data_IF_734403694951
#
_entry.id   IF_734403694951
#
_cell.length_a   1.000
_cell.length_b   1.000
_cell.length_c   1.000
_cell.angle_alpha   90.00
_cell.angle_beta   90.00
_cell.angle_gamma   90.00
#
_symmetry.space_group_name_H-M   'P 1'
#
loop_
_entity.id
_entity.type
_entity.pdbx_description
1 polymer ?
#
# COMPACT_ATOMS: atom_id res chain seq x y z
N UNK A 1 14.69 6.48 -18.86
CA UNK A 1 13.86 7.13 -18.89
C UNK A 1 14.33 7.97 -17.35
N UNK A 2 15.00 8.79 -16.86
CA UNK A 2 15.01 9.64 -15.75
C UNK A 2 13.69 10.23 -15.82
N UNK A 3 13.05 10.23 -14.67
CA UNK A 3 11.78 11.16 -13.98
C UNK A 3 11.96 12.50 -13.72
N UNK A 4 11.80 12.98 -14.35
CA UNK A 4 11.94 14.66 -14.02
C UNK A 4 11.52 14.98 -12.54
N UNK A 5 12.62 14.87 -11.80
CA UNK A 5 11.99 15.78 -10.39
C UNK A 5 11.72 17.24 -10.26
N UNK A 6 10.06 17.61 -10.37
CA UNK A 6 9.50 19.19 -9.68
C UNK A 6 9.57 19.50 -8.12
N UNK A 7 10.67 19.85 -7.82
CA UNK A 7 10.21 20.81 -6.42
C UNK A 7 9.55 21.32 -6.14
N UNK A 8 8.36 20.69 -5.13
CA UNK A 8 7.27 21.26 -5.03
C UNK A 8 7.43 22.37 -3.70
N UNK A 9 7.95 23.93 -3.58
CA UNK A 9 7.58 24.38 -2.19
C UNK A 9 7.14 23.56 -1.27
N UNK A 10 7.77 23.59 -0.08
CA UNK A 10 7.23 23.42 1.26
C UNK A 10 6.66 24.45 2.11
N UNK A 11 5.28 24.75 1.40
CA UNK A 11 3.97 25.17 1.69
C UNK A 11 3.06 23.69 2.60
N UNK A 12 2.73 23.76 3.93
CA UNK A 12 2.01 22.80 4.58
C UNK A 12 0.81 23.55 4.34
N UNK A 13 -0.12 23.00 3.10
CA UNK A 13 -1.18 23.38 2.35
C UNK A 13 -2.40 22.28 3.29
N UNK A 14 -2.91 22.87 4.29
CA UNK A 14 -3.89 21.94 5.22
C UNK A 14 -4.92 21.82 3.90
N UNK A 15 -4.56 20.93 3.32
CA UNK A 15 -5.84 20.80 2.07
C UNK A 15 -6.80 19.52 2.59
N UNK A 16 -8.06 20.21 3.01
CA UNK A 16 -8.69 19.33 2.99
C UNK A 16 -9.58 17.82 2.09
N UNK A 17 -8.93 16.76 1.87
CA UNK A 17 -9.56 15.60 0.70
C UNK A 17 -10.45 15.54 0.92
N UNK A 18 -11.39 15.28 2.16
CA UNK A 18 -12.79 14.75 1.82
C UNK A 18 -13.76 15.76 2.24
N UNK A 19 -14.63 16.52 1.86
CA UNK A 19 -15.83 17.21 2.85
C UNK A 19 -16.86 16.32 3.01
N UNK A 20 -17.67 17.31 3.42
CA UNK A 20 -19.02 16.12 3.92
C UNK A 20 -19.84 15.65 2.85
N UNK A 21 -19.46 16.14 1.41
CA UNK A 21 -20.56 15.73 1.02
C UNK A 21 -20.07 14.22 0.20
N UNK A 22 -18.79 14.13 0.75
CA UNK A 22 -18.20 12.71 0.45
C UNK A 22 -19.01 11.80 1.02
N UNK A 23 -19.03 12.05 2.60
CA UNK A 23 -19.41 10.87 2.92
C UNK A 23 -21.42 11.17 3.26
N UNK A 24 -22.01 11.65 2.84
CA UNK A 24 -23.12 12.29 2.18
C UNK A 24 -23.56 11.27 0.86
N UNK A 25 -22.45 11.26 -0.07
CA UNK A 25 -22.57 10.58 -0.73
C UNK A 25 -22.73 8.90 -0.68
N UNK A 26 -21.69 8.51 -0.15
CA UNK A 26 -21.76 7.18 0.61
C UNK A 26 -22.77 6.39 1.46
N UNK A 27 -23.44 7.85 2.33
CA UNK A 27 -24.46 7.65 3.01
C UNK A 27 -26.06 7.49 2.01
N UNK A 28 -25.75 8.39 1.15
CA UNK A 28 -27.05 8.00 -0.14
C UNK A 28 -27.09 6.77 -1.00
N UNK A 29 -25.58 6.37 -1.50
CA UNK A 29 -25.84 4.82 -1.63
C UNK A 29 -25.96 3.59 -1.37
N UNK A 30 -25.82 4.17 0.42
CA UNK A 30 -26.29 3.04 1.18
C UNK A 30 -28.00 2.93 0.86
N UNK A 31 -28.43 3.85 1.43
CA UNK A 31 -29.96 3.77 0.88
C UNK A 31 -30.84 3.44 -0.33
N UNK A 32 -29.94 3.92 -1.43
CA UNK A 32 -30.28 3.88 -2.81
C UNK A 32 -29.34 2.83 -3.52
N UNK A 33 -29.52 2.02 -3.33
CA UNK A 33 -28.17 0.86 -3.98
C UNK A 33 -28.89 0.12 -4.87
N UNK A 34 -28.73 0.67 -6.09
CA UNK A 34 -29.46 0.78 -7.30
C UNK A 34 -28.78 1.37 -8.35
N UNK A 35 -28.69 1.28 -9.79
CA UNK A 35 -28.03 2.19 -11.20
C UNK A 35 -28.36 2.84 -11.43
N UNK A 36 -29.68 3.02 -11.84
CA UNK A 36 -30.58 4.45 -11.88
C UNK A 36 -29.77 5.46 -10.91
N UNK A 37 -30.00 5.40 -9.61
CA UNK A 37 -29.69 6.39 -8.61
C UNK A 37 -28.15 6.88 -8.82
N UNK A 38 -27.78 5.62 -8.81
CA UNK A 38 -26.32 6.29 -8.68
C UNK A 38 -25.67 6.73 -10.52
N UNK A 39 -25.88 6.55 -11.58
CA UNK A 39 -26.03 7.38 -12.71
C UNK A 39 -26.89 8.70 -12.61
N UNK A 40 -27.43 9.02 -11.86
CA UNK A 40 -28.01 10.14 -11.46
C UNK A 40 -27.39 11.52 -10.81
N UNK A 41 -26.53 10.28 -9.93
CA UNK A 41 -25.13 11.12 -8.63
C UNK A 41 -23.64 10.72 -9.17
N UNK A 42 -23.85 10.36 -10.39
CA UNK A 42 -22.38 9.77 -11.11
C UNK A 42 -21.45 11.26 -10.75
N UNK A 43 -22.43 12.46 -11.06
CA UNK A 43 -20.87 13.62 -10.94
C UNK A 43 -20.76 13.70 -9.63
N UNK A 44 -21.38 13.61 -8.53
CA UNK A 44 -21.13 13.62 -7.33
C UNK A 44 -19.95 12.00 -6.68
N UNK A 45 -20.30 11.76 -7.50
CA UNK A 45 -19.45 10.37 -7.01
C UNK A 45 -17.66 10.86 -7.40
N UNK A 46 -17.83 11.22 -8.84
CA UNK A 46 -16.66 11.65 -9.57
C UNK A 46 -15.74 12.81 -8.49
N UNK A 47 -16.59 13.54 -8.36
CA UNK A 47 -16.48 15.14 -7.95
C UNK A 47 -16.09 14.66 -6.29
N UNK A 48 -16.87 14.34 -5.26
CA UNK A 48 -16.57 14.18 -4.03
C UNK A 48 -16.14 12.85 -3.40
N UNK A 49 -15.89 12.06 -4.24
CA UNK A 49 -14.80 11.06 -4.09
C UNK A 49 -14.25 10.11 -4.71
N UNK A 50 -13.90 10.19 -6.09
CA UNK A 50 -13.15 9.67 -6.77
C UNK A 50 -12.11 10.28 -7.08
N UNK A 51 -12.23 11.81 -7.20
CA UNK A 51 -11.04 12.74 -7.42
C UNK A 51 -10.13 12.83 -6.17
N UNK A 52 -11.04 12.93 -4.68
CA UNK A 52 -10.54 13.25 -3.34
C UNK A 52 -9.65 11.97 -3.40
N UNK A 53 -10.09 10.53 -3.50
CA UNK A 53 -9.27 9.28 -3.19
C UNK A 53 -7.87 9.59 -4.51
N UNK A 54 -8.41 9.53 -5.74
CA UNK A 54 -7.19 9.69 -6.18
C UNK A 54 -6.16 11.17 -5.35
N UNK A 55 -6.40 12.34 -5.41
CA UNK A 55 -5.33 13.07 -4.90
C UNK A 55 -4.61 12.58 -3.29
N UNK A 56 -5.70 11.65 -2.85
CA UNK A 56 -5.14 11.34 -1.85
C UNK A 56 -4.07 10.14 -1.89
N UNK A 57 -4.28 9.11 -2.82
CA UNK A 57 -3.11 8.44 -3.52
C UNK A 57 -2.23 9.07 -3.85
N UNK A 58 -1.73 9.80 -4.46
CA UNK A 58 -0.89 11.00 -5.52
C UNK A 58 -0.36 11.26 -3.91
N UNK A 59 -0.74 12.21 -3.13
CA UNK A 59 0.06 12.90 -2.27
C UNK A 59 0.83 11.90 -1.32
N UNK A 60 -0.41 10.27 -1.18
CA UNK A 60 0.73 9.32 0.00
C UNK A 60 1.67 8.77 -0.81
N UNK A 61 1.55 8.35 -2.28
CA UNK A 61 2.87 7.94 -2.88
C UNK A 61 4.01 8.75 -2.40
N UNK A 62 4.05 10.37 -3.06
CA UNK A 62 5.16 11.29 -2.73
C UNK A 62 5.67 10.91 -1.07
N UNK A 63 4.82 10.96 -0.25
CA UNK A 63 5.16 10.76 1.66
C UNK A 63 6.03 9.59 1.88
N UNK A 64 5.18 8.28 1.07
CA UNK A 64 5.56 7.46 1.44
C UNK A 64 6.78 6.96 0.66
N UNK A 65 7.52 7.35 -0.52
CA UNK A 65 8.49 7.55 -1.16
C UNK A 65 9.61 8.04 -0.44
N UNK A 66 9.47 9.17 0.97
CA UNK A 66 10.17 9.50 1.68
C UNK A 66 10.86 8.28 3.13
N UNK A 67 10.01 7.15 3.21
CA UNK A 67 10.32 6.66 4.28
C UNK A 67 10.00 4.90 3.73
N UNK A 68 9.59 4.60 3.19
CA UNK A 68 8.92 3.80 2.58
C UNK A 68 9.01 3.41 0.86
N UNK A 69 9.88 3.38 0.13
CA UNK A 69 9.95 3.63 -1.46
C UNK A 69 9.80 2.49 -2.01
N UNK A 70 9.80 1.53 -1.63
CA UNK A 70 9.33 0.11 -1.89
C UNK A 70 7.73 0.24 -2.11
N UNK A 71 7.09 0.85 -1.36
CA UNK A 71 5.66 0.56 -1.19
C UNK A 71 4.57 2.03 -2.59
N UNK A 72 4.31 1.76 -3.18
CA UNK A 72 3.91 2.67 -4.13
C UNK A 72 2.11 2.76 -4.06
N UNK A 73 2.03 4.07 -4.15
CA UNK A 73 0.67 4.47 -4.77
C UNK A 73 0.76 4.81 -6.13
N UNK A 74 -0.37 3.89 -7.00
CA UNK A 74 -0.78 4.35 -8.40
C UNK A 74 -2.42 4.84 -8.21
N UNK A 75 -3.25 6.09 -8.55
CA UNK A 75 -4.22 6.34 -8.40
C UNK A 75 -5.49 5.45 -9.48
N UNK A 76 -4.84 5.03 -10.32
CA UNK A 76 -5.71 3.98 -11.28
C UNK A 76 -5.21 2.57 -11.20
N UNK A 77 -4.64 2.10 -10.13
CA UNK A 77 -4.12 0.62 -9.69
C UNK A 77 -4.14 0.61 -8.31
N UNK A 78 -4.40 1.62 -7.22
CA UNK A 78 -4.52 1.28 -5.71
C UNK A 78 -5.98 2.00 -5.42
N UNK A 79 -6.97 2.41 -6.28
CA UNK A 79 -8.04 3.05 -6.10
C UNK A 79 -8.65 1.61 -6.11
N UNK A 80 -9.60 1.05 -5.19
CA UNK A 80 -10.80 -0.23 -5.45
C UNK A 80 -12.18 0.29 -6.35
N UNK A 81 -11.98 -0.04 -7.31
CA UNK A 81 -13.80 -0.17 -7.93
C UNK A 81 -14.29 -0.10 -7.05
N UNK A 82 -15.92 0.92 -7.12
CA UNK A 82 -16.86 0.99 -6.82
C UNK A 82 -17.87 -0.30 -6.90
N UNK A 83 -17.84 -1.18 -7.99
CA UNK A 83 -18.44 -1.97 -8.05
C UNK A 83 -18.50 -3.49 -7.35
N UNK A 84 -19.32 -4.14 -6.82
CA UNK A 84 -19.46 -5.52 -6.47
C UNK A 84 -19.36 -6.38 -7.15
N UNK A 85 -18.46 -7.96 -6.92
CA UNK A 85 -18.85 -9.09 -7.75
C UNK A 85 -20.01 -9.52 -6.43
N UNK A 86 -20.98 -9.46 -7.59
CA UNK A 86 -22.43 -10.00 -7.21
C UNK A 86 -23.07 -11.59 -7.21
N UNK A 87 -22.20 -11.70 -8.79
CA UNK A 87 -22.31 -13.30 -8.96
C UNK A 87 -22.98 -14.13 -8.26
N UNK A 88 -22.16 -14.78 -7.26
CA UNK A 88 -22.75 -15.76 -6.17
C UNK A 88 -22.78 -14.90 -4.90
N UNK A 89 -23.29 -13.74 -4.67
CA UNK A 89 -23.48 -13.05 -3.39
C UNK A 89 -25.24 -13.58 -3.35
N UNK A 90 -25.63 -13.39 -2.22
CA UNK A 90 -26.86 -13.51 -1.69
C UNK A 90 -27.54 -12.03 -1.53
N UNK A 91 -27.00 -11.07 -1.69
CA UNK A 91 -26.93 -9.37 -1.59
C UNK A 91 -26.66 -9.14 -2.74
N UNK A 92 -27.56 -8.92 -3.67
CA UNK A 92 -27.65 -8.37 -5.25
C UNK A 92 -27.07 -6.75 -5.42
N UNK A 93 -26.90 -5.88 -4.13
CA UNK A 93 -26.49 -4.50 -3.96
C UNK A 93 -25.18 -4.33 -5.30
N UNK A 94 -25.25 -3.52 -6.34
CA UNK A 94 -24.36 -3.83 -7.31
C UNK A 94 -23.06 -2.81 -6.85
N UNK A 95 -23.41 -1.94 -5.85
CA UNK A 95 -21.91 -0.84 -5.68
C UNK A 95 -21.77 -1.26 -4.30
N UNK A 96 -20.37 -0.78 -3.62
CA UNK A 96 -19.90 -0.94 -2.44
C UNK A 96 -20.51 0.87 -2.00
N UNK A 97 -20.64 0.44 -0.57
CA UNK A 97 -21.17 1.80 0.11
C UNK A 97 -19.61 2.13 0.86
N UNK A 98 -19.00 2.38 0.48
CA UNK A 98 -17.46 2.61 0.92
C UNK A 98 -16.56 2.91 -0.77
N UNK A 99 -15.59 3.64 -0.28
CA UNK A 99 -14.67 4.36 -0.94
C UNK A 99 -13.25 3.49 -0.74
N UNK A 100 -12.08 2.91 -0.98
CA UNK A 100 -11.13 2.47 -0.44
C UNK A 100 -9.81 2.65 -1.39
N UNK A 101 -8.03 2.65 -0.96
CA UNK A 101 -7.51 2.25 -1.53
C UNK A 101 -6.12 1.53 -0.69
N UNK A 102 -5.14 1.51 -1.37
CA UNK A 102 -4.15 -0.02 -1.27
C UNK A 102 -2.81 0.68 -1.70
N UNK A 103 -1.78 0.92 -0.77
CA UNK A 103 -0.59 0.60 -1.31
C UNK A 103 0.40 -0.46 -0.98
N UNK A 104 1.10 -0.87 -2.34
CA UNK A 104 1.78 -1.71 -2.49
C UNK A 104 3.24 -2.09 -2.83
N UNK A 105 3.82 -3.11 -2.22
CA UNK A 105 5.33 -3.56 -2.84
C UNK A 105 5.43 -2.97 -3.97
N UNK A 106 5.88 -2.24 -4.66
CA UNK A 106 6.20 -1.69 -6.50
C UNK A 106 6.43 -2.99 -7.30
N UNK A 107 7.00 -4.55 -6.58
CA UNK A 107 7.59 -5.86 -7.15
C UNK A 107 6.32 -6.90 -7.14
N UNK A 108 5.04 -6.63 -6.32
CA UNK A 108 3.87 -7.33 -6.44
C UNK A 108 2.69 -6.87 -7.65
N UNK A 109 2.11 -7.90 -7.37
CA UNK A 109 0.69 -7.65 -8.28
C UNK A 109 -0.50 -6.60 -7.87
N UNK A 110 -1.47 -6.26 -8.80
CA UNK A 110 -1.93 -4.91 -7.73
C UNK A 110 -3.20 -5.91 -7.47
N UNK A 111 -3.31 -7.09 -7.53
CA UNK A 111 -4.86 -8.16 -6.79
C UNK A 111 -4.36 -8.13 -5.50
N UNK A 112 -5.66 -8.01 -4.78
CA UNK A 112 -5.46 -8.67 -3.18
C UNK A 112 -6.50 -9.85 -2.89
N UNK A 113 -6.12 -10.57 -1.27
CA UNK A 113 -6.94 -11.44 -1.72
C UNK A 113 -6.54 -12.98 -1.79
N UNK A 114 -7.17 -13.64 -2.08
CA UNK A 114 -7.10 -14.77 -2.77
C UNK A 114 -6.69 -15.36 -4.20
N UNK A 115 -6.99 -14.11 -4.72
CA UNK A 115 -6.66 -14.34 -6.42
C UNK A 115 -5.24 -13.79 -6.80
N UNK A 116 -4.81 -12.86 -5.42
CA UNK A 116 -3.17 -12.08 -5.71
C UNK A 116 -2.19 -13.12 -5.56
N UNK A 117 -1.80 -14.23 -6.43
CA UNK A 117 -0.87 -15.12 -5.92
C UNK A 117 0.35 -14.64 -6.24
N UNK A 118 0.89 -13.30 -6.44
CA UNK A 118 1.61 -12.32 -6.23
C UNK A 118 1.70 -11.15 -6.03
N UNK A 119 0.15 -11.13 -4.93
CA UNK A 119 0.38 -9.78 -3.78
C UNK A 119 1.42 -9.69 -3.02
N UNK A 120 1.22 -8.62 -2.22
CA UNK A 120 1.99 -8.31 -1.39
C UNK A 120 1.46 -7.71 0.16
N UNK A 121 1.96 -7.66 0.82
CA UNK A 121 1.28 -6.67 2.21
C UNK A 121 1.74 -5.72 1.56
N UNK A 122 0.47 -4.77 2.17
CA UNK A 122 0.62 -3.68 1.83
C UNK A 122 -0.18 -2.32 2.87
N UNK A 123 -0.31 -1.27 2.57
CA UNK A 123 -0.94 -0.33 3.65
C UNK A 123 -2.51 0.02 2.67
N UNK A 124 -3.60 0.44 3.84
CA UNK A 124 -4.99 0.59 3.41
C UNK A 124 -5.82 1.57 4.20
N UNK A 125 -6.38 2.42 3.26
CA UNK A 125 -7.49 3.11 3.81
C UNK A 125 -8.64 2.87 2.89
N UNK A 126 -9.85 3.12 4.21
CA UNK A 126 -11.10 3.07 4.12
C UNK A 126 -11.72 4.57 4.11
N UNK A 127 -12.53 4.86 3.59
CA UNK A 127 -13.75 5.50 3.65
C UNK A 127 -15.51 4.98 3.76
N UNK A 128 -15.58 5.18 4.86
CA UNK A 128 -17.17 4.71 5.36
C UNK A 128 -17.54 5.41 6.09
N UNK A 129 -18.79 6.20 6.11
CA UNK A 129 -19.54 7.05 6.90
C UNK A 129 -19.70 6.41 8.48
N UNK A 130 -18.92 6.72 9.37
CA UNK A 130 -18.95 6.42 10.82
C UNK A 130 -18.24 4.52 10.77
N UNK A 131 -17.48 4.45 9.81
CA UNK A 131 -16.73 3.08 9.44
C UNK A 131 -15.10 3.24 8.91
N UNK A 132 -14.88 4.66 8.94
CA UNK A 132 -13.44 4.79 8.35
C UNK A 132 -12.64 3.67 8.89
N UNK A 133 -11.27 3.59 8.29
CA UNK A 133 -10.43 3.07 9.26
C UNK A 133 -8.88 3.06 8.06
N UNK A 134 -7.80 2.79 8.86
CA UNK A 134 -6.57 2.39 8.03
C UNK A 134 -5.73 1.25 8.47
N UNK A 135 -5.55 0.43 8.03
CA UNK A 135 -4.88 -1.08 8.01
C UNK A 135 -3.18 -0.65 7.31
N UNK A 136 -2.84 -2.06 7.49
CA UNK A 136 -1.62 -2.37 7.11
C UNK A 136 -1.49 -3.85 7.19
N UNK A 137 -0.50 -4.69 6.35
CA UNK A 137 -0.09 -5.86 6.58
C UNK A 137 -0.89 -6.77 5.01
N UNK A 138 -1.00 -7.94 5.48
CA UNK A 138 -1.89 -8.57 4.02
C UNK A 138 -2.91 -9.75 4.37
N UNK A 139 -3.84 -9.19 3.90
CA UNK A 139 -5.08 -9.90 3.91
C UNK A 139 -5.73 -11.13 3.31
N UNK A 140 -5.94 -12.05 3.53
CA UNK A 140 -6.30 -13.37 3.09
C UNK A 140 -5.54 -13.66 1.95
N UNK A 141 -4.11 -13.91 1.98
CA UNK A 141 -3.31 -14.12 0.67
C UNK A 141 -3.60 -15.69 0.45
N UNK A 142 -3.25 -16.16 -0.64
CA UNK A 142 -4.14 -16.93 -1.59
C UNK A 142 -2.79 -18.58 -0.31
N UNK A 143 -3.29 -19.33 -0.73
CA UNK A 143 -2.82 -20.21 0.45
C UNK A 143 -1.09 -21.26 -0.06
N UNK A 144 -0.19 -20.61 -1.10
CA UNK A 144 1.02 -20.72 -1.40
C UNK A 144 1.98 -19.42 -0.70
N UNK A 145 1.19 -18.37 -0.69
CA UNK A 145 2.23 -17.13 -0.02
C UNK A 145 1.86 -16.89 1.59
N UNK A 146 0.35 -17.34 2.23
CA UNK A 146 0.23 -18.41 3.18
C UNK A 146 0.85 -18.59 3.78
N UNK A 147 1.35 -20.26 3.26
CA UNK A 147 2.61 -20.96 3.42
C UNK A 147 4.24 -20.80 3.53
N UNK A 148 4.58 -19.65 2.83
CA UNK A 148 5.58 -19.21 3.13
C UNK A 148 5.60 -18.09 3.78
N UNK A 149 4.71 -17.25 4.54
CA UNK A 149 4.68 -16.85 5.75
C UNK A 149 4.62 -17.47 7.16
N UNK A 150 3.83 -18.58 7.27
CA UNK A 150 4.05 -19.81 7.89
C UNK A 150 4.98 -20.00 8.52
N UNK A 151 5.82 -20.68 7.05
CA UNK A 151 7.53 -21.18 7.11
C UNK A 151 7.85 -19.74 8.03
N UNK A 152 7.90 -19.14 7.36
CA UNK A 152 8.73 -17.62 8.16
C UNK A 152 8.97 -17.37 9.35
N UNK A 153 7.50 -17.91 9.99
CA UNK A 153 6.79 -17.65 11.33
C UNK A 153 7.44 -18.56 12.28
N UNK A 154 7.63 -19.95 11.68
CA UNK A 154 8.08 -20.88 12.49
C UNK A 154 9.51 -20.75 12.37
N UNK A 155 10.35 -20.60 11.58
CA UNK A 155 11.75 -20.28 11.62
C UNK A 155 12.52 -19.09 12.31
N UNK A 156 11.49 -18.02 12.50
CA UNK A 156 12.13 -16.82 13.56
C UNK A 156 10.38 -16.09 14.01
N UNK A 157 10.09 -17.84 15.18
CA UNK A 157 8.93 -16.91 15.91
C UNK A 157 9.40 -15.58 17.11
N UNK A 158 10.52 -15.58 16.78
CA UNK A 158 11.24 -14.28 18.03
C UNK A 158 11.32 -13.12 17.49
N UNK A 159 11.26 -12.98 15.99
CA UNK A 159 11.63 -11.53 15.17
C UNK A 159 9.90 -11.34 14.86
N UNK A 160 9.40 -12.56 14.58
CA UNK A 160 7.46 -12.18 14.31
C UNK A 160 7.54 -11.45 15.63
N UNK A 161 7.00 -12.22 17.09
CA UNK A 161 7.21 -11.34 18.02
C UNK A 161 7.24 -10.24 18.17
N UNK A 162 8.40 -10.04 18.04
CA UNK A 162 9.25 -8.46 17.90
C UNK A 162 8.06 -7.40 17.45
N UNK A 163 8.11 -8.06 16.54
CA UNK A 163 7.07 -6.92 15.22
C UNK A 163 5.85 -6.33 15.57
N UNK A 164 4.94 -7.75 15.93
CA UNK A 164 3.78 -7.95 16.17
C UNK A 164 3.35 -7.49 17.32
N UNK A 165 4.04 -7.77 18.71
CA UNK A 165 3.84 -7.19 19.80
C UNK A 165 4.18 -5.89 20.58
N UNK A 166 5.02 -5.15 19.66
CA UNK A 166 6.12 -3.57 19.54
C UNK A 166 4.03 -2.44 19.82
N UNK A 167 4.70 -1.87 20.88
CA UNK A 167 4.12 -1.26 21.50
C UNK A 167 3.66 -1.04 20.62
N UNK A 168 3.88 0.49 19.22
CA UNK A 168 3.58 1.11 18.39
C UNK A 168 2.67 -0.16 17.54
N UNK A 169 2.54 -1.51 17.74
CA UNK A 169 1.64 -2.37 16.89
C UNK A 169 0.46 -2.57 17.52
N UNK A 170 0.73 -3.04 18.87
CA UNK A 170 -0.61 -2.34 20.05
C UNK A 170 -0.98 -1.91 19.80
N UNK A 171 -0.91 -0.20 19.55
CA UNK A 171 -1.60 1.22 19.16
C UNK A 171 -3.05 0.50 18.17
N UNK A 172 -2.59 -0.35 17.35
CA UNK A 172 -3.43 -0.59 16.12
C UNK A 172 -4.68 -1.88 16.71
N UNK A 173 -4.45 -2.32 17.64
CA UNK A 173 -5.29 -3.33 18.02
C UNK A 173 -4.76 -5.01 18.21
N UNK A 174 -3.63 -4.89 17.97
CA UNK A 174 -2.98 -6.27 17.38
C UNK A 174 -3.47 -6.64 16.17
N UNK A 175 -2.95 -8.26 16.26
CA UNK A 175 -3.31 -8.80 14.91
C UNK A 175 -4.92 -9.18 14.93
N UNK A 176 -5.23 -9.02 13.71
CA UNK A 176 -6.82 -9.27 13.55
C UNK A 176 -7.09 -10.66 13.67
N UNK A 177 -7.55 -11.55 14.71
CA UNK A 177 -7.81 -12.90 14.67
C UNK A 177 -9.12 -13.21 14.28
N UNK A 178 -10.31 -12.62 13.61
CA UNK A 178 -11.32 -12.77 12.94
C UNK A 178 -11.74 -13.93 11.70
N UNK A 179 -10.46 -14.46 11.63
CA UNK A 179 -10.19 -15.05 10.50
C UNK A 179 -9.19 -16.15 11.29
N UNK A 180 -8.86 -16.65 12.41
CA UNK A 180 -8.12 -17.77 12.48
C UNK A 180 -8.80 -19.52 11.89
N UNK A 181 -7.77 -20.01 12.30
CA UNK A 181 -8.00 -21.16 12.24
C UNK A 181 -8.37 -22.02 13.22
N UNK A 182 -9.33 -22.59 13.49
CA UNK A 182 -9.97 -23.71 14.70
C UNK A 182 -9.06 -24.95 15.28
N UNK A 183 -8.10 -25.46 14.05
CA UNK A 183 -7.16 -26.23 14.38
C UNK A 183 -5.81 -26.05 14.15
N UNK A 184 -4.42 -26.22 14.58
CA UNK A 184 -3.29 -26.08 13.71
C UNK A 184 -3.32 -26.50 12.47
N UNK A 185 -2.76 -25.46 11.58
CA UNK A 185 -2.57 -25.75 10.20
C UNK A 185 -1.89 -27.11 9.46
N UNK A 186 -1.69 -27.63 8.76
CA UNK A 186 -1.09 -29.22 8.43
C UNK A 186 0.31 -28.89 8.69
N UNK A 187 1.01 -29.34 9.25
CA UNK A 187 2.97 -29.31 9.09
C UNK A 187 3.55 -28.79 10.32
N UNK A 188 2.89 -28.18 11.03
CA UNK A 188 2.58 -27.89 12.21
C UNK A 188 2.50 -28.70 13.55
N UNK A 189 3.36 -28.50 14.66
CA UNK A 189 3.34 -29.34 16.04
C UNK A 189 2.22 -28.14 16.51
N UNK A 190 1.46 -29.47 17.50
CA UNK A 190 0.51 -28.46 18.13
C UNK A 190 0.97 -27.54 19.53
N UNK A 191 2.06 -27.94 19.68
CA UNK A 191 3.22 -27.27 21.06
C UNK A 191 3.48 -26.18 20.40
N UNK A 192 4.21 -25.83 18.90
CA UNK A 192 4.34 -24.72 18.35
C UNK A 192 4.96 -23.85 19.06
N UNK A 193 6.30 -23.18 19.32
CA UNK A 193 6.62 -22.14 19.97
C UNK A 193 5.86 -20.17 19.23
N UNK A 194 5.20 -20.84 18.17
CA UNK A 194 4.48 -20.24 17.27
C UNK A 194 3.38 -20.19 16.98
N UNK A 195 2.83 -21.48 17.66
CA UNK A 195 1.20 -21.41 17.50
C UNK A 195 0.09 -20.48 17.41
N UNK A 196 0.22 -19.54 18.26
CA UNK A 196 -0.60 -18.38 18.74
C UNK A 196 -0.19 -17.68 17.00
N UNK A 197 0.39 -17.59 16.43
CA UNK A 197 0.57 -17.14 15.14
C UNK A 197 0.39 -18.09 14.00
N UNK A 198 0.28 -18.94 13.79
CA UNK A 198 0.31 -20.29 12.83
C UNK A 198 -1.03 -20.06 12.37
N UNK A 199 -1.71 -20.09 13.26
CA UNK A 199 -3.20 -20.04 12.90
C UNK A 199 -4.25 -19.16 12.45
N UNK A 200 -3.49 -17.73 12.09
CA UNK A 200 -3.99 -16.48 11.56
C UNK A 200 -3.92 -17.12 9.71
N UNK A 201 -5.10 -16.59 9.53
CA UNK A 201 -5.25 -16.37 7.56
C UNK A 201 -4.88 -15.00 7.35
N UNK A 202 -5.20 -13.99 8.00
CA UNK A 202 -4.78 -12.44 7.71
C UNK A 202 -4.13 -12.22 8.32
N UNK A 203 -2.74 -11.22 8.59
CA UNK A 203 -1.87 -10.83 8.93
C UNK A 203 -2.05 -9.27 9.33
N UNK A 204 -2.95 -8.71 9.54
CA UNK A 204 -3.34 -7.35 9.27
C UNK A 204 -3.45 -6.57 10.70
N UNK A 205 -3.01 -5.25 10.75
CA UNK A 205 -3.28 -4.38 12.10
C UNK A 205 -4.20 -2.96 11.39
N UNK A 206 -4.93 -2.19 12.20
CA UNK A 206 -5.57 -1.31 11.76
C UNK A 206 -6.14 -0.98 12.96
N UNK A 207 -6.80 0.39 12.55
CA UNK A 207 -7.51 1.49 14.02
C UNK A 207 -8.46 2.28 13.14
N UNK A 208 -9.78 2.38 13.68
CA UNK A 208 -11.02 3.17 13.34
C UNK A 208 -10.51 4.72 13.57
N UNK A 209 -11.09 5.36 12.55
CA UNK A 209 -10.75 6.76 12.22
C UNK A 209 -12.70 7.17 12.22
N UNK A 210 -12.50 8.10 13.15
CA UNK A 210 -13.75 9.05 12.97
C UNK A 210 -13.69 10.20 11.53
N UNK A 211 -14.90 10.13 11.75
CA UNK A 211 -15.63 11.12 10.26
C UNK A 211 -15.21 12.93 10.36
N UNK A 212 -14.69 13.40 11.97
CA UNK A 212 -13.75 14.13 12.00
C UNK A 212 -12.50 14.16 11.86
N UNK A 213 -11.80 13.15 12.06
CA UNK A 213 -10.35 12.84 11.45
C UNK A 213 -10.30 12.93 9.69
N UNK A 214 -11.36 12.03 9.14
CA UNK A 214 -11.29 11.99 7.63
C UNK A 214 -11.91 13.06 6.94
N UNK A 215 -12.90 13.87 7.13
CA UNK A 215 -12.83 15.12 6.86
C UNK A 215 -11.71 16.48 7.19
N UNK A 216 -11.29 16.35 7.97
CA UNK A 216 -9.90 16.59 8.98
C UNK A 216 -8.82 17.53 8.03
N UNK A 217 -8.17 18.58 7.79
CA UNK A 217 -7.13 18.91 7.68
C UNK A 217 -6.14 18.04 7.80
N UNK A 218 -6.07 17.58 8.31
CA UNK A 218 -4.77 16.46 9.04
C UNK A 218 -5.06 15.07 8.51
N UNK A 219 -5.99 14.71 7.91
CA UNK A 219 -5.64 13.35 7.67
C UNK A 219 -4.85 12.82 7.12
N UNK A 220 -4.05 13.80 5.75
CA UNK A 220 -2.80 13.17 5.07
C UNK A 220 -1.79 12.98 6.05
N UNK A 221 -1.61 13.73 7.00
CA UNK A 221 -0.83 13.71 8.37
C UNK A 221 -0.61 12.45 9.01
N UNK A 222 -2.27 12.28 9.52
CA UNK A 222 -2.86 11.45 10.49
C UNK A 222 -2.55 9.88 9.52
N UNK A 223 -2.24 9.77 8.55
CA UNK A 223 -2.10 8.67 7.44
C UNK A 223 -0.78 8.01 7.67
N UNK A 224 0.19 9.17 6.95
CA UNK A 224 1.62 9.53 7.03
C UNK A 224 2.06 8.93 7.92
N UNK A 225 1.42 9.28 9.27
CA UNK A 225 2.19 8.73 10.91
C UNK A 225 1.39 7.40 10.85
N UNK A 226 0.66 6.80 10.86
CA UNK A 226 -0.25 5.18 11.08
C UNK A 226 0.71 4.48 10.17
N UNK A 227 0.70 4.63 8.68
CA UNK A 227 1.51 3.91 7.95
C UNK A 227 2.97 3.65 8.36
N UNK A 228 3.89 5.00 8.71
CA UNK A 228 5.25 4.61 9.10
C UNK A 228 5.19 3.45 10.38
N UNK A 229 4.39 3.64 11.39
CA UNK A 229 3.93 2.83 12.77
C UNK A 229 3.52 1.25 11.66
N UNK A 230 2.82 1.23 10.43
CA UNK A 230 2.49 -0.23 10.65
C UNK A 230 3.85 -0.97 9.67
N UNK A 231 4.80 -0.07 8.90
CA UNK A 231 5.85 -0.91 7.68
C UNK A 231 6.47 -1.32 8.56
N UNK A 232 7.30 -1.99 10.02
CA UNK A 232 7.72 -3.09 10.26
C UNK A 232 6.94 -4.26 10.07
N UNK A 233 5.33 -4.49 9.78
CA UNK A 233 5.30 -5.60 9.79
C UNK A 233 4.87 -5.99 8.48
N UNK A 234 4.62 -4.54 7.52
CA UNK A 234 4.59 -4.60 5.67
C UNK A 234 6.09 -5.00 5.38
N UNK A 235 6.78 -5.10 6.27
CA UNK A 235 8.39 -5.34 5.80
C UNK A 235 8.12 -6.62 6.12
N UNK A 236 8.23 -7.28 7.23
CA UNK A 236 8.73 -8.60 8.06
C UNK A 236 7.62 -9.32 6.63
N UNK A 237 6.29 -9.29 6.58
CA UNK A 237 5.38 -9.97 5.94
C UNK A 237 6.32 -9.85 4.05
N UNK A 238 6.38 -8.80 3.85
CA UNK A 238 7.16 -8.94 2.80
C UNK A 238 8.27 -9.26 2.30
N UNK A 239 9.47 -9.31 3.13
CA UNK A 239 10.27 -10.57 3.46
C UNK A 239 10.06 -11.97 3.03
N UNK A 240 9.16 -12.25 4.05
CA UNK A 240 8.95 -13.60 4.02
C UNK A 240 8.61 -14.15 2.80
N UNK A 241 7.91 -13.32 1.93
CA UNK A 241 7.02 -13.26 0.30
C UNK A 241 8.30 -13.72 -0.60
N UNK A 242 9.54 -13.06 -0.30
CA UNK A 242 10.92 -12.45 -1.19
C UNK A 242 10.86 -11.32 -1.91
N UNK A 243 10.25 -10.36 -1.48
CA UNK A 243 9.84 -8.85 -2.09
C UNK A 243 11.35 -7.86 -0.93
N UNK A 244 12.01 -7.70 -1.43
CA UNK A 244 13.20 -6.56 -1.36
C UNK A 244 12.73 -5.58 -0.59
N UNK A 245 13.01 -5.31 0.67
CA UNK A 245 13.05 -3.64 0.94
C UNK A 245 14.13 -2.58 -0.02
N UNK A 246 13.42 -1.85 -0.42
CA UNK A 246 14.29 -0.32 -1.14
C UNK A 246 15.41 0.50 0.49
N UNK A 247 16.40 -0.11 0.13
CA UNK A 247 17.40 0.91 0.94
C UNK A 247 17.41 2.52 -0.22
N UNK A 248 16.91 3.06 0.96
CA UNK A 248 17.08 4.69 0.76
C UNK A 248 18.04 5.13 -0.03
N UNK A 249 18.77 5.38 -1.41
CA UNK A 249 19.55 5.40 -1.51
C UNK A 249 20.59 6.44 -0.90
N UNK A 250 21.56 6.15 -0.11
CA UNK A 250 22.90 7.62 -0.05
C UNK A 250 23.21 7.51 -1.86
N UNK A 251 22.70 8.37 -2.34
CA UNK A 251 23.43 8.78 -3.71
C UNK A 251 24.61 9.78 -2.61
N UNK A 252 25.50 9.12 -2.94
CA UNK A 252 26.84 9.87 -2.28
C UNK A 252 28.03 9.01 -3.71
N UNK A 253 28.78 9.62 -4.21
CA UNK A 253 29.51 9.16 -5.33
C UNK A 253 29.36 8.44 -6.07
N UNK A 254 29.14 8.70 -7.85
CA UNK A 254 29.94 8.37 -8.81
C UNK A 254 30.22 9.51 -9.29
N UNK A 255 31.22 10.36 -8.77
CA UNK A 255 32.35 10.84 -9.20
C UNK A 255 32.94 10.11 -10.52
N UNK A 256 32.95 10.48 -11.88
CA UNK A 256 33.60 10.10 -12.99
C UNK A 256 35.14 9.93 -12.43
N UNK A 257 35.37 8.61 -12.47
CA UNK A 257 36.94 8.47 -12.26
C UNK A 257 37.24 8.35 -13.97
N UNK A 258 37.85 9.04 -14.89
CA UNK A 258 38.63 9.30 -15.90
C UNK A 258 39.35 8.90 -15.65
N UNK A 259 39.91 7.23 -16.33
CA UNK A 259 41.32 7.06 -16.24
C UNK A 259 42.52 7.68 -17.15
N UNK A 260 43.14 8.66 -16.78
CA UNK A 260 44.24 9.16 -17.51
C UNK A 260 45.16 8.23 -17.20
N UNK A 261 45.36 8.04 -18.58
CA UNK A 261 46.49 7.28 -19.63
C UNK A 261 47.50 8.20 -19.97
N UNK A 262 48.76 8.20 -19.82
CA UNK A 262 50.16 9.59 -20.29
C UNK A 262 50.23 9.10 -21.71
N UNK A 263 49.77 10.38 -22.28
CA UNK A 263 50.01 10.61 -24.09
C UNK A 263 51.85 10.71 -23.86
N UNK A 264 52.55 9.74 -24.76
CA UNK A 264 53.99 9.57 -24.97
C UNK A 264 53.78 10.45 -26.73
N UNK A 265 54.49 11.32 -26.71
CA UNK A 265 54.82 11.78 -28.04
C UNK A 265 55.30 11.43 -28.89
N UNK A 266 54.66 11.60 -30.49
CA UNK A 266 55.47 12.01 -31.67
C UNK A 266 54.34 12.75 -32.59
N UNK A 267 54.78 13.81 -33.07
CA UNK A 267 54.36 14.69 -34.39
C UNK A 267 55.13 14.70 -35.73
N UNK A 268 54.77 14.53 -36.50
CA UNK A 268 53.65 14.66 -37.13
C UNK A 268 53.58 13.99 -38.54
N UNK A 269 52.45 13.75 -39.42
CA UNK A 269 52.45 14.78 -40.98
C UNK A 269 50.95 14.55 -41.30
N UNK A 270 51.10 15.79 -41.86
CA UNK A 270 49.31 16.39 -42.49
C UNK A 270 49.20 15.43 -43.83
N UNK A 271 48.01 16.33 -44.69
CA UNK A 271 47.25 16.19 -45.92
C UNK A 271 46.71 14.30 -45.62
N UNK A 272 45.17 14.18 -46.52
CA UNK A 272 44.33 14.66 -47.03
C UNK A 272 42.70 14.30 -47.08
N UNK A 273 42.09 15.12 -47.84
CA UNK A 273 40.81 14.36 -48.29
C UNK A 273 39.65 14.47 -47.60
N UNK A 274 38.72 15.79 -47.86
CA UNK A 274 37.61 15.21 -48.33
C UNK A 274 36.63 14.76 -48.52
N UNK A 275 35.38 13.98 -48.46
CA UNK A 275 34.04 13.94 -49.49
C UNK A 275 33.78 12.23 -48.79
N UNK A 276 32.13 12.87 -48.61
CA UNK A 276 31.09 11.81 -49.36
C UNK A 276 30.54 10.58 -49.13
N UNK A 277 30.39 10.23 -48.21
CA UNK A 277 28.28 9.56 -48.85
C UNK A 277 27.79 9.93 -47.97
#
# INVERSE_FOLDING_TARGET
MLRPYRFLSTASCFCVMFTPASLAFLRGLARHNNKPWFEAQRASYENDVRAPMRALIEEMDVRLARFAPEITGDPKRSMFRINRDIRFSKDKSPYKTHAACWFRHQGASHKVGGEAEEGSAGLYFHLQPGKSFVGGGIWMPPRPALNKIRDAIAEDARGFAQVVENPRARRFGGLDDGAMLKRMPRGFAEDHPAAQWLRYQSFTIGRLLTDKQVLGPGLVKLLEGDFALMMPLVRWLNRALGLRQATAGLNATKGSAISSEPVSSSTPDPELYTAVL
#
